data_IF_480558025220
#
_entry.id   IF_480558025220
#
_cell.length_a   1.000
_cell.length_b   1.000
_cell.length_c   1.000
_cell.angle_alpha   90.00
_cell.angle_beta   90.00
_cell.angle_gamma   90.00
#
_symmetry.space_group_name_H-M   'P 1'
#
loop_
_entity.id
_entity.type
_entity.pdbx_description
1 polymer ?
#
# COMPACT_ATOMS: atom_id res chain seq x y z
N UNK A 1 -2.61 9.25 -6.29
CA UNK A 1 -3.09 7.68 -5.81
C UNK A 1 -3.79 7.08 -7.49
N UNK A 2 -3.63 6.04 -7.51
CA UNK A 2 -4.37 4.87 -8.29
C UNK A 2 -4.67 4.01 -7.89
N UNK A 3 -6.38 4.03 -7.82
CA UNK A 3 -7.07 2.83 -7.47
C UNK A 3 -7.02 1.49 -8.44
N UNK A 4 -6.98 0.26 -8.54
CA UNK A 4 -7.59 -0.54 -9.58
C UNK A 4 -7.57 -1.60 -9.44
N UNK A 5 -7.73 -2.90 -10.08
CA UNK A 5 -7.93 -3.91 -9.90
C UNK A 5 -6.93 -4.98 -10.46
N UNK A 6 -6.21 -6.41 -10.26
CA UNK A 6 -6.05 -7.39 -10.73
C UNK A 6 -6.04 -7.49 -12.10
N UNK A 7 -7.57 -7.62 -12.19
CA UNK A 7 -7.78 -7.96 -13.51
C UNK A 7 -8.33 -6.64 -14.76
N UNK A 8 -7.84 -5.53 -14.45
CA UNK A 8 -8.04 -4.33 -15.09
C UNK A 8 -6.95 -4.64 -16.02
N UNK A 9 -6.67 -5.18 -17.68
CA UNK A 9 -5.91 -5.21 -18.09
C UNK A 9 -5.76 -3.99 -18.89
N UNK A 10 -6.62 -3.06 -19.22
CA UNK A 10 -6.32 -1.95 -19.89
C UNK A 10 -6.03 -0.87 -19.24
N UNK A 11 -6.41 -0.61 -18.07
CA UNK A 11 -5.54 0.53 -16.97
C UNK A 11 -4.12 -0.34 -16.60
N UNK A 12 -4.08 -1.47 -15.97
CA UNK A 12 -3.02 -1.96 -15.78
C UNK A 12 -1.58 -2.04 -16.47
N UNK A 13 -1.72 -2.27 -17.96
CA UNK A 13 -1.00 -2.14 -18.99
C UNK A 13 -0.62 -0.58 -19.22
N UNK A 14 -1.51 0.17 -19.10
CA UNK A 14 -1.18 1.95 -19.08
C UNK A 14 -0.32 2.33 -18.03
N UNK A 15 -0.07 1.73 -16.83
CA UNK A 15 0.35 2.40 -15.78
C UNK A 15 2.12 2.38 -16.04
N UNK A 16 2.83 2.98 -15.35
CA UNK A 16 4.21 2.88 -15.18
C UNK A 16 4.76 1.51 -15.51
N UNK A 17 5.69 1.48 -16.28
CA UNK A 17 6.46 -0.28 -16.21
C UNK A 17 6.73 -0.67 -14.82
N UNK A 18 6.88 0.27 -14.03
CA UNK A 18 7.63 -0.44 -12.32
C UNK A 18 6.21 -1.05 -12.13
N UNK A 19 5.05 -0.37 -11.92
CA UNK A 19 3.98 -0.53 -11.22
C UNK A 19 3.06 -2.06 -11.78
N UNK A 20 3.29 -1.64 -13.13
CA UNK A 20 2.89 -3.18 -13.94
C UNK A 20 3.69 -4.40 -13.78
N UNK A 21 5.06 -4.08 -13.21
CA UNK A 21 5.68 -5.40 -12.91
C UNK A 21 5.06 -5.95 -11.54
N UNK A 22 4.65 -4.84 -10.67
CA UNK A 22 4.48 -5.09 -9.17
C UNK A 22 2.78 -6.65 -9.43
N UNK A 23 2.16 -5.56 -10.21
CA UNK A 23 0.54 -6.57 -10.69
C UNK A 23 1.13 -7.94 -11.10
N UNK A 24 2.06 -7.62 -12.67
CA UNK A 24 2.53 -8.64 -12.98
C UNK A 24 2.97 -9.88 -12.49
N UNK A 25 3.73 -9.78 -11.05
CA UNK A 25 4.65 -10.44 -10.54
C UNK A 25 3.11 -11.14 -9.48
N UNK A 26 2.48 -10.24 -8.77
CA UNK A 26 1.18 -10.94 -8.00
C UNK A 26 0.27 -11.98 -8.72
N UNK A 27 0.56 -11.60 -10.06
CA UNK A 27 -0.16 -12.69 -10.89
C UNK A 27 0.26 -13.99 -11.19
N UNK A 28 1.33 -13.89 -11.31
CA UNK A 28 2.67 -15.04 -11.48
C UNK A 28 2.82 -16.00 -10.41
N UNK A 29 2.64 -15.29 -9.03
CA UNK A 29 2.95 -15.89 -7.93
C UNK A 29 2.23 -16.31 -7.09
N UNK A 30 2.09 -17.37 -6.49
CA UNK A 30 0.79 -17.65 -5.35
C UNK A 30 1.31 -16.90 -3.80
N UNK A 31 1.51 -15.55 -3.94
CA UNK A 31 2.08 -14.83 -2.67
C UNK A 31 1.07 -14.93 -1.15
N UNK A 32 -0.17 -15.41 -1.81
CA UNK A 32 -0.68 -16.08 -0.08
C UNK A 32 0.09 -17.03 0.22
N UNK A 33 1.12 -17.87 0.09
CA UNK A 33 1.87 -18.92 0.58
C UNK A 33 3.25 -18.23 1.20
N UNK A 34 3.30 -17.04 0.98
CA UNK A 34 4.95 -16.68 1.63
C UNK A 34 4.65 -15.94 3.01
N UNK A 35 5.62 -16.85 3.98
CA UNK A 35 5.60 -16.10 5.24
C UNK A 35 5.49 -14.27 5.19
N UNK A 36 4.95 -13.87 6.53
CA UNK A 36 5.16 -12.07 6.42
C UNK A 36 6.55 -12.37 6.79
N UNK A 37 6.55 -10.93 5.99
CA UNK A 37 8.12 -10.66 5.94
C UNK A 37 8.60 -9.51 4.54
N UNK A 38 9.80 -9.58 4.81
CA UNK A 38 10.37 -8.70 3.55
C UNK A 38 11.36 -9.32 2.54
N UNK A 39 11.06 -9.45 1.42
CA UNK A 39 11.18 -9.89 -0.18
C UNK A 39 12.12 -8.57 -0.93
N UNK A 40 12.70 -9.69 -1.74
CA UNK A 40 13.14 -8.76 -2.93
C UNK A 40 12.69 -9.20 -4.48
N UNK A 41 11.96 -8.37 -5.23
CA UNK A 41 11.23 -9.17 -6.32
C UNK A 41 12.17 -9.47 -7.45
N UNK A 42 12.51 -10.77 -7.76
CA UNK A 42 13.89 -11.27 -8.48
C UNK A 42 13.96 -10.39 -10.06
N UNK A 43 15.28 -9.83 -9.97
CA UNK A 43 15.71 -9.13 -11.67
C UNK A 43 15.54 -8.08 -11.33
N UNK A 44 14.75 -7.11 -10.37
CA UNK A 44 14.33 -6.14 -10.35
C UNK A 44 15.25 -5.41 -9.07
N UNK A 45 14.72 -3.77 -9.21
CA UNK A 45 15.23 -3.19 -7.82
C UNK A 45 14.13 -3.21 -6.72
N UNK A 46 12.60 -3.59 -7.12
CA UNK A 46 11.34 -3.55 -6.24
C UNK A 46 11.71 -4.49 -5.02
N UNK A 47 11.44 -3.74 -3.57
CA UNK A 47 11.39 -4.67 -2.59
C UNK A 47 9.80 -5.05 -2.21
N UNK A 48 9.32 -5.97 -1.50
CA UNK A 48 8.54 -6.46 -1.34
C UNK A 48 8.27 -6.58 0.32
N UNK A 49 7.34 -6.12 0.72
CA UNK A 49 6.30 -6.62 2.33
C UNK A 49 5.46 -8.11 2.12
N UNK A 50 5.24 -8.69 2.64
CA UNK A 50 4.04 -9.49 2.89
C UNK A 50 3.77 -9.68 4.42
N UNK A 51 2.18 -8.82 4.64
CA UNK A 51 1.91 -8.53 5.47
C UNK A 51 0.66 -9.41 6.02
N UNK A 52 0.44 -9.74 7.24
CA UNK A 52 -0.67 -10.28 7.68
C UNK A 52 -0.85 -10.23 8.99
N UNK A 53 -2.04 -9.29 9.46
CA UNK A 53 -2.44 -8.94 10.87
C UNK A 53 -4.16 -9.06 10.50
N UNK A 54 -4.52 -8.60 12.27
CA UNK A 54 -5.85 -8.05 12.17
C UNK A 54 -6.16 -6.71 11.86
N UNK A 55 -7.18 -6.71 11.32
CA UNK A 55 -7.56 -4.83 10.95
C UNK A 55 -8.03 -4.57 11.96
N UNK A 56 -7.66 -3.01 12.54
CA UNK A 56 -7.57 -2.22 13.32
C UNK A 56 -8.70 -1.57 13.80
N UNK A 57 -9.25 -0.67 15.15
CA UNK A 57 -10.13 0.75 15.11
C UNK A 57 -9.17 1.48 14.78
N UNK A 58 -10.18 2.71 14.64
CA UNK A 58 -9.41 3.73 13.60
C UNK A 58 -8.87 4.56 14.76
N UNK A 59 -9.20 4.36 16.08
CA UNK A 59 -8.33 5.19 17.35
C UNK A 59 -6.98 4.38 17.21
N UNK A 60 -6.50 3.20 16.80
CA UNK A 60 -5.21 2.42 16.76
C UNK A 60 -4.93 2.70 15.29
N UNK A 61 -5.09 3.11 14.41
CA UNK A 61 -4.83 3.92 13.22
C UNK A 61 -3.67 4.98 13.36
N UNK A 62 -2.92 4.89 12.34
CA UNK A 62 -1.43 6.04 12.27
C UNK A 62 -1.51 6.35 11.08
N UNK A 63 -1.54 7.54 10.65
CA UNK A 63 -0.80 8.59 9.59
C UNK A 63 0.13 8.39 9.20
N UNK A 64 0.33 7.90 7.79
CA UNK A 64 1.95 7.51 7.40
C UNK A 64 2.25 7.71 6.23
N UNK A 65 3.20 8.35 5.58
CA UNK A 65 3.89 8.60 3.85
C UNK A 65 5.24 8.26 4.37
N UNK A 66 5.58 8.46 2.64
CA UNK A 66 7.18 8.24 2.61
C UNK A 66 7.55 9.56 1.70
N UNK A 67 9.04 9.33 1.62
CA UNK A 67 9.84 10.11 1.13
C UNK A 67 10.58 10.32 -0.03
N UNK A 68 10.84 8.73 -0.45
CA UNK A 68 11.18 8.43 -1.86
C UNK A 68 10.77 7.31 -2.84
N UNK A 69 9.87 6.38 -1.87
CA UNK A 69 9.25 5.61 -2.25
C UNK A 69 8.07 5.45 -2.02
N UNK A 70 7.32 5.08 -4.04
CA UNK A 70 5.89 4.85 -3.75
C UNK A 70 5.16 3.56 -3.02
N UNK A 71 4.40 3.01 -2.76
CA UNK A 71 3.50 2.09 -2.28
C UNK A 71 2.88 1.39 -3.82
N UNK A 72 2.79 0.03 -3.81
CA UNK A 72 1.85 -0.35 -4.51
C UNK A 72 1.20 -1.72 -3.69
N UNK A 73 0.00 -1.44 -3.05
CA UNK A 73 -0.79 -2.00 -2.19
C UNK A 73 -1.74 -3.05 -2.82
N UNK A 74 -1.31 -4.66 -2.59
CA UNK A 74 -2.28 -5.42 -2.97
C UNK A 74 -2.59 -6.34 -2.35
N UNK A 75 -3.70 -6.35 -2.03
CA UNK A 75 -5.02 -7.17 -1.08
C UNK A 75 -5.04 -8.56 -1.91
N UNK A 76 -4.42 -9.78 -0.84
CA UNK A 76 -4.35 -10.74 -0.79
C UNK A 76 -5.33 -12.10 -0.54
N UNK A 77 -5.86 -11.61 0.40
CA UNK A 77 -7.23 -12.13 1.73
C UNK A 77 -7.72 -10.96 2.68
N UNK A 78 -8.99 -11.15 2.51
CA UNK A 78 -9.89 -9.86 3.10
C UNK A 78 -10.43 -9.02 2.87
N UNK A 79 -10.25 -7.76 3.68
CA UNK A 79 -10.52 -6.27 3.26
C UNK A 79 -10.19 -5.45 4.59
N UNK A 80 -9.99 -4.29 3.79
CA UNK A 80 -9.89 -3.26 4.96
C UNK A 80 -10.00 -1.57 4.57
N UNK A 81 -10.36 -0.76 5.29
CA UNK A 81 -10.28 0.30 5.27
C UNK A 81 -9.10 1.23 4.68
N UNK A 82 -8.80 1.98 3.68
CA UNK A 82 -7.33 2.57 4.16
C UNK A 82 -7.88 4.30 4.25
N UNK A 83 -7.57 4.80 5.10
CA UNK A 83 -8.45 6.08 5.26
C UNK A 83 -7.15 6.96 4.49
N UNK A 84 -7.29 8.31 3.63
CA UNK A 84 -6.44 8.79 3.06
C UNK A 84 -6.32 10.57 2.87
N UNK A 85 -5.39 11.16 2.69
CA UNK A 85 -5.40 12.39 2.44
C UNK A 85 -4.04 12.80 1.65
N UNK A 86 -4.44 13.98 1.45
CA UNK A 86 -2.99 14.46 0.89
C UNK A 86 -2.15 15.30 1.82
N UNK A 87 -0.79 14.97 1.63
CA UNK A 87 0.22 15.58 2.67
C UNK A 87 0.12 16.96 3.08
N UNK A 88 -0.32 18.20 2.05
CA UNK A 88 -0.30 19.78 2.25
C UNK A 88 -2.02 19.61 3.18
N UNK A 89 -2.54 18.99 3.67
CA UNK A 89 -3.69 19.04 4.57
C UNK A 89 -3.53 18.71 5.78
N UNK A 90 -2.34 17.83 5.84
CA UNK A 90 -2.28 17.23 7.53
C UNK A 90 -1.11 18.03 8.11
N UNK A 91 -0.66 17.68 9.31
CA UNK A 91 0.93 18.24 9.99
C UNK A 91 1.71 16.95 10.28
N UNK A 92 2.80 17.07 9.93
CA UNK A 92 3.39 15.89 10.04
C UNK A 92 4.29 16.90 11.23
N UNK A 93 4.12 15.25 12.03
CA UNK A 93 4.54 15.43 13.93
C UNK A 93 6.11 14.24 13.64
N UNK A 94 6.60 13.53 12.96
CA UNK A 94 7.75 12.88 13.29
C UNK A 94 8.23 12.36 11.65
N UNK A 95 9.25 12.82 11.14
CA UNK A 95 10.48 12.29 9.90
C UNK A 95 11.29 11.71 10.46
N UNK A 96 11.64 10.32 9.52
CA UNK A 96 12.81 9.08 10.00
C UNK A 96 13.23 8.90 8.41
N UNK A 97 14.23 9.88 7.89
CA UNK A 97 14.81 9.58 7.01
C UNK A 97 15.19 8.67 6.19
N UNK A 98 16.23 8.05 7.15
CA UNK A 98 16.89 6.62 7.04
C UNK A 98 15.74 5.52 7.43
N UNK A 99 14.46 5.75 7.53
CA UNK A 99 13.47 4.44 7.30
C UNK A 99 12.48 4.56 5.97
N UNK A 100 12.61 6.19 5.15
CA UNK A 100 11.23 6.63 4.34
C UNK A 100 10.38 6.28 5.03
N UNK A 101 10.07 7.15 6.36
CA UNK A 101 8.91 7.41 6.59
C UNK A 101 8.39 8.83 7.38
N UNK A 102 7.00 9.10 7.81
CA UNK A 102 6.81 10.25 8.33
C UNK A 102 5.37 10.03 8.94
N UNK A 103 5.20 10.50 10.02
CA UNK A 103 3.77 10.28 10.36
C UNK A 103 3.70 11.67 10.52
N UNK A 104 1.93 11.85 10.75
CA UNK A 104 1.19 12.43 10.11
C UNK A 104 0.05 12.55 11.03
N UNK A 105 -0.79 13.69 11.17
CA UNK A 105 -1.93 13.98 12.54
C UNK A 105 -3.26 15.35 11.45
N UNK A 106 -3.99 15.08 11.73
CA UNK A 106 -5.18 15.53 11.37
C UNK A 106 -6.39 14.73 10.54
N UNK A 107 -7.52 14.93 10.04
CA UNK A 107 -8.88 14.84 9.63
C UNK A 107 -7.98 13.95 8.57
N UNK A 108 -9.21 12.69 8.47
CA UNK A 108 -9.29 12.07 7.08
C UNK A 108 -10.10 13.24 5.65
N UNK A 109 -9.71 12.47 4.60
CA UNK A 109 -10.61 13.47 3.69
C UNK A 109 -11.56 12.06 3.02
N UNK A 110 -10.74 11.12 2.77
CA UNK A 110 -11.84 10.06 2.31
C UNK A 110 -10.91 8.89 2.49
N UNK A 111 -11.88 7.13 2.38
CA UNK A 111 -11.38 6.32 2.48
C UNK A 111 -11.54 4.94 1.67
N UNK A 112 -10.88 4.12 1.26
CA UNK A 112 -11.16 3.28 0.31
C UNK A 112 -11.21 1.69 0.72
N UNK A 113 -12.25 1.38 0.29
CA UNK A 113 -12.48 0.07 0.70
C UNK A 113 -11.45 -0.43 -0.24
N UNK A 114 -10.68 -1.79 0.64
CA UNK A 114 -9.60 -2.78 -0.29
C UNK A 114 -9.98 -3.92 -0.05
N UNK A 115 -10.20 -4.72 -1.11
CA UNK A 115 -10.78 -6.06 -1.19
C UNK A 115 -9.84 -6.88 -2.03
N UNK A 116 -9.69 -8.27 -1.78
CA UNK A 116 -8.48 -8.94 -2.01
C UNK A 116 -9.01 -9.08 -3.72
N UNK A 117 -7.95 -8.81 -4.16
CA UNK A 117 -7.18 -8.38 -5.57
C UNK A 117 -7.56 -7.25 -5.70
N UNK A 118 -7.74 -5.78 -5.32
CA UNK A 118 -7.69 -4.59 -5.28
C UNK A 118 -5.97 -3.99 -5.04
N UNK A 119 -6.17 -2.91 -5.96
CA UNK A 119 -4.66 -2.45 -6.17
C UNK A 119 -4.23 -0.96 -5.90
N UNK A 120 -4.08 -0.50 -4.98
CA UNK A 120 -4.21 0.66 -4.36
C UNK A 120 -2.70 1.41 -4.60
N UNK A 121 -2.18 2.62 -4.89
CA UNK A 121 -0.86 2.78 -5.48
C UNK A 121 -0.97 4.35 -4.73
N UNK A 122 0.24 4.72 -3.98
CA UNK A 122 0.21 5.31 -2.87
C UNK A 122 1.81 6.19 -3.19
N UNK A 123 1.83 7.52 -3.49
CA UNK A 123 2.72 8.31 -4.28
C UNK A 123 2.81 9.34 -2.22
N UNK A 124 4.59 9.74 -2.55
CA UNK A 124 4.96 10.27 -1.45
C UNK A 124 4.00 11.57 -1.14
N UNK A 125 3.19 11.46 -1.56
CA UNK A 125 1.70 12.68 -1.19
C UNK A 125 0.98 12.31 -0.89
N UNK A 126 0.51 11.18 -1.31
CA UNK A 126 -0.56 10.48 -0.76
C UNK A 126 -0.36 9.41 1.14
N UNK A 127 -0.78 10.68 1.50
CA UNK A 127 -0.73 10.42 2.74
C UNK A 127 -2.35 9.33 3.64
N UNK A 128 -1.45 8.41 3.84
CA UNK A 128 -2.60 7.22 4.01
C UNK A 128 -2.23 6.34 5.73
N UNK A 129 -3.62 5.39 6.26
CA UNK A 129 -3.56 5.15 7.36
C UNK A 129 -4.31 4.01 7.32
N UNK A 130 -3.61 2.74 7.01
CA UNK A 130 -3.71 1.58 6.24
C UNK A 130 -4.18 0.75 7.33
N UNK A 131 -4.73 -0.54 7.27
CA UNK A 131 -5.11 -1.65 8.09
C UNK A 131 -6.36 -1.44 9.20
N UNK A 132 -7.64 -0.65 8.58
CA UNK A 132 -8.58 -0.52 9.41
C UNK A 132 -9.81 -1.18 8.92
N UNK A 133 -10.21 -1.57 10.00
CA UNK A 133 -11.61 -2.47 10.10
C UNK A 133 -12.95 -1.68 9.55
N UNK A 134 -13.48 -2.78 8.61
CA UNK A 134 -14.95 -2.26 7.78
C UNK A 134 -15.89 -2.19 8.96
N UNK A 135 -16.52 -3.69 9.62
CA UNK A 135 -17.61 -3.31 10.50
C UNK A 135 -16.80 -4.19 11.52
N UNK A 136 -15.91 -5.35 11.65
CA UNK A 136 -15.26 -6.18 12.88
C UNK A 136 -13.80 -5.78 12.66
N UNK A 137 -12.47 -6.25 13.37
CA UNK A 137 -11.59 -6.54 12.87
C UNK A 137 -11.86 -8.32 12.53
N UNK A 138 -10.86 -8.30 11.93
CA UNK A 138 -10.30 -9.34 10.17
C UNK A 138 -9.07 -9.64 9.78
N UNK A 139 -9.03 -11.10 9.83
CA UNK A 139 -7.31 -11.42 9.35
C UNK A 139 -7.48 -11.24 8.32
N UNK A 140 -6.54 -10.47 7.52
CA UNK A 140 -5.93 -9.55 5.91
C UNK A 140 -4.43 -10.06 5.67
N UNK A 141 -4.14 -10.37 4.54
CA UNK A 141 -2.88 -10.65 4.24
C UNK A 141 -2.76 -9.52 2.80
N UNK A 142 -1.89 -8.96 2.86
CA UNK A 142 -1.53 -8.28 1.99
C UNK A 142 0.15 -8.17 1.47
N UNK A 143 0.14 -7.60 0.06
CA UNK A 143 1.55 -7.40 -0.30
C UNK A 143 1.66 -6.13 -0.28
N UNK A 144 2.73 -5.60 0.16
CA UNK A 144 3.67 -3.70 0.01
C UNK A 144 4.89 -3.78 -0.92
N UNK A 145 4.52 -3.39 -1.90
CA UNK A 145 5.72 -3.35 -3.12
C UNK A 145 6.22 -1.90 -2.31
N UNK A 146 7.48 -1.57 -2.48
CA UNK A 146 8.35 -0.60 -2.64
C UNK A 146 8.83 -0.65 -3.57
N UNK A 147 8.75 1.21 -4.73
CA UNK A 147 9.47 1.70 -5.61
C UNK A 147 9.74 2.91 -5.60
N UNK A 148 10.96 2.96 -5.31
CA UNK A 148 12.01 4.23 -5.68
C UNK A 148 10.80 5.43 -6.75
N UNK A 149 10.66 6.27 -6.50
CA UNK A 149 9.89 7.40 -7.30
C UNK A 149 10.72 7.30 -8.49
N UNK A 150 12.10 7.81 -8.20
CA UNK A 150 13.17 7.97 -9.21
C UNK A 150 13.59 6.70 -10.47
N UNK A 151 12.76 5.66 -10.47
CA UNK A 151 12.89 4.37 -11.10
C UNK A 151 11.93 4.35 -11.66
N UNK A 152 10.57 4.98 -11.80
CA UNK A 152 9.44 4.99 -12.06
C UNK A 152 9.50 5.11 -13.47
#
# INVERSE_FOLDING_TARGET
MIFTNLKDELQNKSLSKKIYECIKFTGENDLKKYEPGKYEVPGTEIKMNIDNYNTKSEDKGMWESHLKYLDVQIMLEGQEYIAVNNIHNLEEEERHVENDFLKHKGPELFRVLLKAGDVLVFYPEDVHMPGLQVEKSENVKKVVFKIDVNLL
#
